data_IF_525594887198
#
_entry.id   IF_525594887198
#
_cell.length_a   1.000
_cell.length_b   1.000
_cell.length_c   1.000
_cell.angle_alpha   90.00
_cell.angle_beta   90.00
_cell.angle_gamma   90.00
#
_symmetry.space_group_name_H-M   'P 1'
#
loop_
_entity.id
_entity.type
_entity.pdbx_description
1 polymer ?
#
# COMPACT_ATOMS: atom_id res chain seq x y z
N UNK A 1 37.39 -19.42 34.29
CA UNK A 1 37.60 -19.83 32.32
C UNK A 1 35.81 -20.20 32.12
N UNK A 2 35.69 -21.26 32.52
CA UNK A 2 34.38 -21.67 31.72
C UNK A 2 32.87 -20.84 32.14
N UNK A 3 33.49 -20.60 32.93
CA UNK A 3 32.14 -19.63 33.64
C UNK A 3 31.62 -18.47 33.52
N UNK A 4 32.90 -17.77 32.80
CA UNK A 4 33.19 -16.35 32.39
C UNK A 4 32.73 -15.99 30.92
N UNK A 5 33.64 -17.33 29.97
CA UNK A 5 32.87 -17.92 28.69
C UNK A 5 31.16 -17.50 28.54
N UNK A 6 30.76 -18.52 29.56
CA UNK A 6 29.22 -18.49 29.66
C UNK A 6 28.77 -17.73 29.75
N UNK A 7 29.03 -16.68 30.56
CA UNK A 7 28.41 -15.16 30.86
C UNK A 7 28.81 -14.30 29.75
N UNK A 8 29.61 -14.34 29.04
CA UNK A 8 30.16 -13.58 28.31
C UNK A 8 29.23 -13.73 26.67
N UNK A 9 28.66 -14.87 26.68
CA UNK A 9 28.19 -15.49 25.74
C UNK A 9 26.62 -15.20 26.27
N UNK A 10 26.33 -15.51 27.17
CA UNK A 10 24.64 -15.17 27.64
C UNK A 10 24.48 -12.97 27.15
N UNK A 11 25.47 -12.31 27.68
CA UNK A 11 25.07 -11.15 27.74
C UNK A 11 25.72 -10.64 26.10
N UNK A 12 26.02 -11.56 25.24
CA UNK A 12 25.99 -11.28 24.11
C UNK A 12 25.12 -11.50 22.75
N UNK A 13 24.58 -12.17 23.90
CA UNK A 13 22.86 -13.33 23.14
C UNK A 13 21.83 -12.14 23.49
N UNK A 14 21.82 -11.55 24.92
CA UNK A 14 20.66 -10.67 25.26
C UNK A 14 20.73 -9.48 24.31
N UNK A 15 21.92 -8.78 24.12
CA UNK A 15 22.28 -7.66 23.48
C UNK A 15 21.76 -8.08 22.20
N UNK A 16 21.96 -8.54 21.27
CA UNK A 16 21.66 -9.57 19.78
C UNK A 16 20.04 -9.01 19.68
N UNK A 17 19.35 -10.19 20.43
CA UNK A 17 18.14 -10.42 20.93
C UNK A 17 17.09 -8.68 20.91
N UNK A 18 17.59 -7.99 21.57
CA UNK A 18 17.41 -6.16 21.96
C UNK A 18 17.26 -6.07 21.02
N UNK A 19 18.67 -5.65 20.11
CA UNK A 19 18.89 -5.29 19.27
C UNK A 19 17.76 -5.80 17.39
N UNK A 20 17.78 -6.74 17.36
CA UNK A 20 16.73 -6.88 16.78
C UNK A 20 15.82 -6.82 16.46
N UNK A 21 14.84 -6.82 17.74
CA UNK A 21 13.51 -5.95 18.32
C UNK A 21 13.43 -4.87 17.94
N UNK A 22 14.37 -4.13 18.08
CA UNK A 22 14.84 -2.13 18.45
C UNK A 22 14.74 -2.45 16.43
N UNK A 23 15.24 -3.20 16.08
CA UNK A 23 15.13 -2.74 14.49
C UNK A 23 13.71 -3.34 13.59
N UNK A 24 13.55 -4.59 14.24
CA UNK A 24 11.65 -4.64 13.81
C UNK A 24 10.74 -3.64 13.95
N UNK A 25 10.65 -2.83 15.02
CA UNK A 25 10.05 -1.79 15.54
C UNK A 25 10.16 -0.69 14.70
N UNK A 26 11.26 -0.59 14.10
CA UNK A 26 11.38 0.81 13.49
C UNK A 26 11.34 0.50 12.87
N UNK A 27 11.56 -0.52 11.89
CA UNK A 27 10.90 -0.87 10.45
C UNK A 27 9.49 -0.85 9.76
N UNK A 28 8.68 -1.62 11.42
CA UNK A 28 7.49 -1.16 11.73
C UNK A 28 6.69 0.00 11.81
N UNK A 29 7.13 1.05 11.95
CA UNK A 29 6.72 2.30 11.79
C UNK A 29 6.97 3.20 10.92
N UNK A 30 7.91 2.92 10.59
CA UNK A 30 8.67 3.30 8.91
C UNK A 30 7.35 2.74 7.92
N UNK A 31 7.17 1.81 8.11
CA UNK A 31 6.12 0.72 7.07
C UNK A 31 4.96 1.40 7.05
N UNK A 32 4.57 1.48 8.37
CA UNK A 32 2.79 2.40 8.51
C UNK A 32 3.32 3.81 8.47
N UNK A 33 4.61 4.45 8.62
CA UNK A 33 4.74 5.68 8.00
C UNK A 33 4.32 5.90 6.29
N UNK A 34 4.82 5.04 5.70
CA UNK A 34 4.82 5.29 4.47
C UNK A 34 3.13 4.97 3.94
N UNK A 35 2.54 3.78 4.62
CA UNK A 35 0.74 3.06 4.48
C UNK A 35 0.34 4.80 4.52
N UNK A 36 0.06 5.70 5.82
CA UNK A 36 -0.05 7.01 6.38
C UNK A 36 -0.20 7.59 4.91
N UNK A 37 1.33 8.16 5.03
CA UNK A 37 1.81 8.90 3.17
C UNK A 37 1.13 8.56 2.12
N UNK A 38 1.44 7.38 2.09
CA UNK A 38 0.19 6.97 0.85
C UNK A 38 -1.36 7.79 0.62
N UNK A 39 -2.29 6.94 1.51
CA UNK A 39 -3.05 7.70 2.39
C UNK A 39 -3.82 9.12 2.34
N UNK A 40 -2.69 9.67 2.15
CA UNK A 40 -2.78 10.97 2.28
C UNK A 40 -2.68 11.47 0.71
N UNK A 41 -2.03 10.60 -0.09
CA UNK A 41 -1.53 11.50 -1.54
C UNK A 41 -3.02 10.75 -2.56
N UNK A 42 -4.09 9.69 -2.13
CA UNK A 42 -5.04 9.24 -2.64
C UNK A 42 -6.14 9.65 -2.10
N UNK A 43 -5.93 10.29 -0.84
CA UNK A 43 -7.06 11.19 -1.05
C UNK A 43 -6.98 12.90 -0.93
N UNK A 44 -6.09 13.00 -1.51
CA UNK A 44 -5.84 14.34 -1.72
C UNK A 44 -5.98 14.87 -3.19
N UNK A 45 -6.18 13.31 -3.92
CA UNK A 45 -5.72 12.67 -5.61
C UNK A 45 -7.65 13.16 -5.51
N UNK A 46 -8.05 12.35 -4.37
CA UNK A 46 -9.33 12.09 -4.79
C UNK A 46 -10.40 13.72 -4.23
N UNK A 47 -10.38 14.58 -3.65
CA UNK A 47 -10.41 15.77 -2.79
C UNK A 47 -10.36 16.09 -3.59
N UNK A 48 -9.05 16.62 -4.83
CA UNK A 48 -9.26 17.38 -6.17
C UNK A 48 -9.38 17.31 -6.97
N UNK A 49 -9.79 16.23 -7.37
CA UNK A 49 -10.58 15.44 -7.90
C UNK A 49 -12.50 15.85 -8.39
N UNK A 50 -12.87 15.24 -6.81
CA UNK A 50 -14.11 15.68 -6.40
C UNK A 50 -14.29 17.43 -6.22
N UNK A 51 -13.62 17.76 -6.25
CA UNK A 51 -14.06 19.39 -6.10
C UNK A 51 -13.96 19.95 -7.59
N UNK A 52 -13.01 19.82 -8.22
CA UNK A 52 -13.02 20.43 -9.58
C UNK A 52 -13.83 19.47 -10.56
N UNK A 53 -14.81 18.31 -10.63
CA UNK A 53 -15.32 17.88 -11.01
C UNK A 53 -16.45 18.09 -10.46
N UNK A 54 -16.86 18.10 -9.02
CA UNK A 54 -18.25 18.67 -8.76
C UNK A 54 -19.08 19.87 -9.15
N UNK A 55 -17.72 21.39 -9.50
CA UNK A 55 -18.21 22.44 -10.18
C UNK A 55 -18.20 22.25 -11.68
N UNK A 56 -17.92 21.49 -12.00
CA UNK A 56 -17.71 21.04 -13.72
C UNK A 56 -18.99 20.54 -14.09
N UNK A 57 -19.94 20.10 -13.33
CA UNK A 57 -20.61 19.04 -13.74
C UNK A 57 -21.84 19.67 -14.47
N UNK A 58 -22.00 21.08 -14.04
CA UNK A 58 -22.82 22.06 -14.48
C UNK A 58 -22.42 22.57 -15.84
N UNK A 59 -21.46 21.70 -17.16
CA UNK A 59 -21.28 21.91 -18.48
C UNK A 59 -22.12 21.91 -19.15
N UNK A 60 -23.01 22.70 -20.52
CA UNK A 60 -23.53 22.49 -21.64
C UNK A 60 -23.01 21.02 -22.39
N UNK A 61 -21.75 20.39 -22.43
CA UNK A 61 -21.30 19.36 -23.04
C UNK A 61 -21.57 18.09 -22.24
N UNK A 62 -22.69 17.19 -22.84
CA UNK A 62 -23.22 16.14 -22.29
C UNK A 62 -22.32 15.21 -21.72
N UNK A 63 -21.06 15.17 -22.95
CA UNK A 63 -19.85 13.69 -22.25
C UNK A 63 -19.39 14.44 -21.23
N UNK A 64 -18.60 15.21 -21.28
CA UNK A 64 -18.07 15.98 -20.24
C UNK A 64 -18.22 16.50 -19.11
N UNK A 65 -19.96 16.62 -19.32
CA UNK A 65 -21.06 16.29 -17.71
C UNK A 65 -21.10 14.63 -16.88
N UNK A 66 -20.85 13.80 -18.20
CA UNK A 66 -20.71 11.94 -17.45
C UNK A 66 -19.23 12.05 -16.87
N UNK A 67 -18.66 12.61 -17.62
CA UNK A 67 -16.77 12.53 -16.90
C UNK A 67 -16.88 12.60 -16.00
N UNK A 68 -17.07 14.16 -15.30
CA UNK A 68 -17.04 14.86 -13.99
C UNK A 68 -18.05 13.99 -13.08
N UNK A 69 -19.67 13.43 -13.48
CA UNK A 69 -19.97 12.84 -12.33
C UNK A 69 -19.30 12.20 -11.92
N UNK A 70 -18.60 10.93 -13.34
CA UNK A 70 -17.91 9.80 -12.92
C UNK A 70 -16.78 10.24 -12.19
N UNK A 71 -15.91 11.53 -12.13
CA UNK A 71 -14.93 11.71 -11.41
C UNK A 71 -15.23 12.29 -10.15
N UNK A 72 -16.63 12.58 -9.86
CA UNK A 72 -16.82 12.96 -8.51
C UNK A 72 -17.18 10.99 -7.49
N UNK A 73 -17.79 10.27 -8.23
CA UNK A 73 -18.37 8.57 -7.68
C UNK A 73 -16.74 8.41 -7.23
N UNK A 74 -16.15 8.05 -8.16
CA UNK A 74 -14.39 7.52 -8.08
C UNK A 74 -13.55 8.11 -6.89
N UNK A 75 -13.84 9.94 -7.27
CA UNK A 75 -13.31 10.34 -6.18
C UNK A 75 -14.09 9.70 -4.42
N UNK A 76 -15.08 10.10 -4.34
CA UNK A 76 -15.77 9.61 -3.19
C UNK A 76 -15.10 8.19 -2.59
N UNK A 77 -15.22 7.49 -3.48
CA UNK A 77 -14.88 5.88 -3.51
C UNK A 77 -13.11 5.68 -2.88
N UNK A 78 -12.78 6.63 -3.36
CA UNK A 78 -11.17 6.80 -3.13
C UNK A 78 -11.07 7.65 -2.13
N UNK A 79 -11.20 8.53 -1.60
CA UNK A 79 -11.12 8.75 -0.46
C UNK A 79 -11.56 8.67 0.60
N UNK A 80 -13.34 7.32 0.86
CA UNK A 80 -13.37 6.54 1.39
C UNK A 80 -12.39 5.06 2.22
N UNK A 81 -11.60 5.34 0.78
CA UNK A 81 -10.07 3.87 0.84
C UNK A 81 -9.51 4.57 1.91
N UNK A 82 -8.66 5.72 1.20
CA UNK A 82 -8.02 6.66 1.58
C UNK A 82 -8.15 6.99 3.50
N UNK A 83 -9.51 7.55 3.84
CA UNK A 83 -9.88 7.59 5.26
C UNK A 83 -9.69 6.40 5.70
N UNK A 84 -10.30 5.25 5.69
CA UNK A 84 -10.17 4.06 6.26
C UNK A 84 -9.05 3.65 6.09
N UNK A 85 -7.98 3.23 5.27
CA UNK A 85 -6.75 3.36 5.46
C UNK A 85 -5.87 3.49 6.23
N UNK A 86 -5.83 5.62 6.30
CA UNK A 86 -4.93 5.87 7.09
C UNK A 86 -5.62 5.54 8.68
N UNK A 87 -6.99 5.28 8.72
CA UNK A 87 -6.86 5.29 10.20
C UNK A 87 -6.53 3.91 10.46
N UNK A 88 -6.77 2.95 9.66
CA UNK A 88 -6.55 1.88 9.80
C UNK A 88 -4.80 1.42 10.28
N UNK A 89 -4.37 2.25 9.55
CA UNK A 89 -2.96 2.38 10.05
C UNK A 89 -2.73 3.11 11.18
N UNK A 90 -2.77 4.21 11.35
CA UNK A 90 -3.29 5.06 12.63
C UNK A 90 -3.30 4.20 13.76
N UNK A 91 -4.29 3.01 13.75
CA UNK A 91 -4.36 2.40 14.87
C UNK A 91 -3.75 1.34 15.08
N UNK A 92 -3.14 0.85 13.99
CA UNK A 92 -2.16 -0.22 14.38
C UNK A 92 -0.91 -0.12 15.35
N UNK A 93 -1.34 -1.26 16.22
CA UNK A 93 -0.09 -1.39 17.46
C UNK A 93 0.81 -2.18 17.11
N UNK A 94 2.05 -1.67 17.50
CA UNK A 94 3.13 -1.89 17.30
C UNK A 94 3.95 -2.49 18.21
N UNK A 95 3.16 -3.63 19.46
CA UNK A 95 3.56 -4.22 20.06
C UNK A 95 4.70 -6.00 20.15
N UNK A 96 6.02 -5.29 20.33
CA UNK A 96 6.73 -6.85 20.34
C UNK A 96 6.68 -7.76 19.04
N UNK A 97 6.74 -6.91 17.85
CA UNK A 97 6.62 -7.49 16.54
C UNK A 97 7.54 -8.68 16.57
N UNK A 98 7.23 -9.80 16.06
CA UNK A 98 8.13 -11.13 15.49
C UNK A 98 8.50 -10.86 14.28
N UNK A 99 9.81 -11.34 13.36
CA UNK A 99 10.26 -11.23 12.28
C UNK A 99 9.08 -11.65 11.66
N UNK A 100 8.59 -13.02 11.68
CA UNK A 100 7.42 -13.84 11.32
C UNK A 100 6.36 -12.63 10.79
N UNK A 101 5.98 -11.85 11.86
CA UNK A 101 4.57 -11.10 11.31
C UNK A 101 5.03 -9.83 10.84
N UNK A 102 6.42 -9.16 10.71
CA UNK A 102 6.86 -8.46 10.20
C UNK A 102 6.76 -8.40 8.91
N UNK A 103 7.34 -9.85 8.32
CA UNK A 103 7.80 -10.77 6.90
C UNK A 103 6.11 -10.63 5.99
N UNK A 104 5.10 -11.51 7.40
CA UNK A 104 3.80 -11.20 7.00
C UNK A 104 2.68 -9.83 6.72
N UNK A 105 3.13 -8.99 7.20
CA UNK A 105 2.85 -7.80 6.97
C UNK A 105 3.11 -7.18 6.31
N UNK A 106 4.78 -7.30 5.51
CA UNK A 106 5.40 -6.70 4.35
C UNK A 106 4.92 -7.51 2.84
N UNK A 107 5.14 -8.44 3.22
CA UNK A 107 4.37 -9.58 1.97
C UNK A 107 2.86 -9.15 1.53
N UNK A 108 1.83 -8.98 2.82
CA UNK A 108 0.56 -8.75 2.36
C UNK A 108 0.41 -7.07 1.99
N UNK A 109 1.09 -6.20 2.24
CA UNK A 109 1.16 -4.90 2.17
C UNK A 109 1.81 -4.66 0.10
N UNK A 110 2.65 -5.28 0.02
CA UNK A 110 3.20 -5.65 -1.37
C UNK A 110 2.17 -6.31 -2.74
N UNK A 111 1.89 -7.41 -2.17
CA UNK A 111 0.74 -7.86 -2.78
C UNK A 111 -0.51 -6.95 -3.19
N UNK A 112 -0.74 -6.72 -2.30
CA UNK A 112 -2.45 -5.50 -2.00
C UNK A 112 -1.67 -4.36 -3.53
N UNK A 113 -0.58 -3.67 -3.75
CA UNK A 113 -0.59 -2.99 -4.56
C UNK A 113 -0.06 -3.34 -5.39
N UNK A 114 0.45 -4.89 -5.89
CA UNK A 114 0.78 -5.63 -6.86
C UNK A 114 -0.91 -5.95 -7.39
N UNK A 115 -1.78 -6.49 -7.00
CA UNK A 115 -2.75 -6.83 -7.11
C UNK A 115 -3.64 -5.63 -7.41
N UNK A 116 -3.82 -4.44 -6.92
CA UNK A 116 -4.37 -3.24 -7.27
C UNK A 116 -3.98 -2.52 -8.65
N UNK A 117 -2.86 -2.50 -8.94
CA UNK A 117 -1.78 -2.39 -10.14
C UNK A 117 -2.37 -2.77 -11.42
N UNK A 118 -2.52 -4.71 -10.87
CA UNK A 118 -3.08 -5.38 -12.10
C UNK A 118 -4.74 -5.24 -12.57
N UNK A 119 -5.75 -4.52 -11.18
CA UNK A 119 -6.88 -4.48 -11.71
C UNK A 119 -6.94 -2.78 -12.00
N UNK A 120 -6.13 -2.00 -11.53
CA UNK A 120 -6.02 -0.27 -12.66
C UNK A 120 -5.42 -0.60 -14.14
N UNK A 121 -5.33 -1.76 -14.43
CA UNK A 121 -4.96 -1.69 -15.60
C UNK A 121 -6.55 -2.14 -16.58
N UNK A 122 -6.95 -3.31 -15.87
CA UNK A 122 -8.49 -3.41 -16.20
C UNK A 122 -9.24 -2.55 -16.41
N UNK A 123 -9.32 -1.32 -15.45
CA UNK A 123 -10.06 -0.07 -15.41
C UNK A 123 -9.64 0.44 -16.97
N UNK A 124 -8.22 0.84 -16.83
CA UNK A 124 -8.14 1.42 -18.39
C UNK A 124 -8.17 1.00 -19.57
N UNK A 125 -8.50 -0.66 -19.52
CA UNK A 125 -8.61 -1.27 -20.37
C UNK A 125 -10.43 -1.63 -20.86
N UNK A 126 -11.37 -1.39 -19.64
CA UNK A 126 -12.35 -1.22 -19.28
C UNK A 126 -13.00 0.56 -20.21
N UNK A 127 -11.79 0.90 -19.66
CA UNK A 127 -12.35 3.29 -20.32
C UNK A 127 -12.21 2.68 -21.63
N UNK A 128 -11.03 2.47 -22.39
CA UNK A 128 -10.71 2.59 -23.74
C UNK A 128 -12.30 1.58 -24.33
N UNK A 129 -12.32 0.45 -23.59
CA UNK A 129 -14.02 -0.41 -24.49
C UNK A 129 -15.00 0.03 -24.77
N UNK A 130 -15.26 1.54 -23.34
CA UNK A 130 -16.59 1.98 -23.53
C UNK A 130 -16.11 3.05 -24.40
N UNK A 131 -15.18 3.77 -24.35
CA UNK A 131 -15.11 4.98 -25.23
C UNK A 131 -15.49 4.32 -26.96
N UNK A 132 -14.59 3.45 -27.05
CA UNK A 132 -14.54 2.81 -28.71
C UNK A 132 -15.70 2.21 -29.32
N UNK A 133 -17.30 1.83 -27.81
CA UNK A 133 -17.88 0.86 -28.32
C UNK A 133 -19.18 1.90 -27.70
N UNK A 134 -18.73 3.57 -27.66
CA UNK A 134 -19.61 4.83 -27.33
C UNK A 134 -20.79 4.64 -28.27
N UNK A 135 -20.55 5.07 -29.21
CA UNK A 135 -21.83 5.11 -30.65
C UNK A 135 -22.79 3.72 -31.16
N UNK A 136 -22.46 3.02 -30.51
CA UNK A 136 -23.25 1.82 -30.69
C UNK A 136 -24.13 1.56 -29.59
N UNK A 137 -24.09 2.34 -28.90
CA UNK A 137 -24.85 2.53 -27.33
C UNK A 137 -26.29 3.61 -26.90
N UNK A 138 -26.89 3.02 -26.31
CA UNK A 138 -28.35 4.18 -26.63
C UNK A 138 -28.14 5.64 -25.84
N UNK A 139 -27.35 5.79 -25.49
CA UNK A 139 -26.41 6.92 -24.79
C UNK A 139 -24.72 7.15 -24.99
N UNK A 140 -24.48 7.40 -25.89
CA UNK A 140 -22.96 7.24 -26.52
C UNK A 140 -22.33 8.48 -25.81
N UNK A 141 -22.99 9.78 -25.51
CA UNK A 141 -22.11 10.96 -24.66
C UNK A 141 -21.52 10.03 -22.96
N UNK A 142 -22.91 9.17 -22.81
CA UNK A 142 -22.78 8.27 -21.66
C UNK A 142 -21.19 8.19 -21.38
N UNK A 143 -21.37 6.91 -22.06
CA UNK A 143 -20.40 5.77 -22.59
C UNK A 143 -19.09 6.32 -22.65
N UNK A 144 -19.15 7.34 -23.39
CA UNK A 144 -17.57 8.68 -23.52
C UNK A 144 -17.13 8.95 -22.60
N UNK A 145 -18.15 9.62 -21.79
CA UNK A 145 -17.68 10.55 -20.71
C UNK A 145 -17.28 9.73 -19.44
N UNK A 146 -17.85 8.68 -19.43
CA UNK A 146 -17.84 7.58 -18.42
C UNK A 146 -16.48 7.09 -18.58
N UNK A 147 -15.91 6.26 -19.91
CA UNK A 147 -14.65 5.22 -20.23
C UNK A 147 -13.49 6.40 -20.09
N UNK A 148 -14.03 7.61 -20.86
CA UNK A 148 -12.93 9.00 -20.71
C UNK A 148 -12.31 8.61 -19.19
N UNK A 149 -13.51 9.09 -17.92
CA UNK A 149 -12.97 9.28 -16.60
C UNK A 149 -12.36 8.07 -15.28
N UNK A 150 -12.90 6.48 -16.49
CA UNK A 150 -12.31 5.47 -15.94
C UNK A 150 -11.00 5.08 -16.55
N UNK A 151 -10.64 5.89 -17.80
CA UNK A 151 -9.12 5.74 -17.88
C UNK A 151 -8.64 6.95 -17.35
N UNK A 152 -8.68 7.71 -17.21
CA UNK A 152 -7.98 8.96 -16.11
C UNK A 152 -7.71 8.05 -14.29
N UNK A 153 -8.74 7.87 -13.99
CA UNK A 153 -9.20 7.65 -12.90
C UNK A 153 -8.14 5.90 -12.50
N UNK A 154 -8.28 4.76 -13.01
CA UNK A 154 -7.52 3.54 -13.77
C UNK A 154 -5.66 4.34 -14.03
N UNK A 155 -5.50 5.40 -14.90
CA UNK A 155 -4.29 5.37 -15.30
C UNK A 155 -3.51 6.03 -13.82
N UNK A 156 -4.08 7.06 -13.16
CA UNK A 156 -3.36 7.59 -12.04
C UNK A 156 -3.68 6.27 -11.01
N UNK A 157 -4.52 5.98 -10.56
CA UNK A 157 -4.47 4.13 -9.84
C UNK A 157 -3.06 3.56 -9.96
N UNK A 158 -2.79 2.93 -11.28
CA UNK A 158 -1.83 2.19 -12.06
C UNK A 158 -0.55 3.07 -11.58
N UNK A 159 -0.42 4.32 -11.68
CA UNK A 159 1.24 4.47 -11.59
C UNK A 159 1.25 5.03 -9.82
N UNK A 160 -0.04 5.30 -9.28
CA UNK A 160 0.20 5.31 -7.98
C UNK A 160 0.48 3.58 -7.23
N UNK A 161 -0.02 3.41 -7.66
CA UNK A 161 0.32 1.87 -6.88
C UNK A 161 1.47 0.99 -7.19
N UNK A 162 1.80 1.26 -8.61
CA UNK A 162 3.30 1.04 -8.95
C UNK A 162 4.26 1.36 -8.43
N UNK A 163 4.13 2.94 -7.65
CA UNK A 163 5.11 3.88 -7.25
C UNK A 163 5.02 3.12 -5.44
N UNK A 164 4.04 3.09 -5.38
CA UNK A 164 3.69 2.64 -3.18
C UNK A 164 4.32 1.35 -3.12
N UNK A 165 4.05 0.32 -4.70
CA UNK A 165 4.31 -1.11 -4.46
C UNK A 165 6.07 -0.92 -4.26
N UNK A 166 6.72 -0.01 -4.96
CA UNK A 166 8.11 0.18 -5.14
C UNK A 166 8.55 0.07 -3.85
N UNK A 167 8.17 1.38 -3.37
CA UNK A 167 8.83 1.88 -1.94
C UNK A 167 8.45 1.11 -0.73
N UNK A 168 7.70 0.23 -0.96
CA UNK A 168 7.33 -1.02 0.22
C UNK A 168 8.33 -1.84 -0.18
N UNK A 169 8.56 -2.12 -1.22
CA UNK A 169 9.20 -3.52 -1.84
C UNK A 169 10.68 -2.89 -1.19
N UNK A 170 11.13 -1.50 -1.80
CA UNK A 170 12.33 -1.07 -1.46
C UNK A 170 12.55 -0.95 0.02
N UNK A 171 12.02 -0.59 0.78
CA UNK A 171 11.76 -0.76 1.93
C UNK A 171 11.95 -2.34 3.22
N UNK A 172 11.58 -3.36 2.28
CA UNK A 172 11.29 -4.55 2.54
C UNK A 172 12.62 -5.49 2.15
N UNK A 173 13.45 -4.88 1.21
CA UNK A 173 15.17 -5.56 1.38
C UNK A 173 15.99 -5.29 2.70
N UNK A 174 15.85 -4.04 3.46
CA UNK A 174 16.18 -4.06 4.96
C UNK A 174 15.97 -5.24 5.61
N UNK A 175 14.68 -5.61 5.78
CA UNK A 175 14.58 -7.38 6.56
C UNK A 175 15.61 -8.65 6.21
N UNK A 176 15.86 -8.74 4.54
CA UNK A 176 17.43 -9.87 4.36
C UNK A 176 18.35 -9.49 5.05
N UNK A 177 18.96 -8.24 6.02
CA UNK A 177 19.93 -8.44 6.79
C UNK A 177 19.27 -9.19 8.00
N UNK A 178 18.20 -8.93 8.47
CA UNK A 178 17.75 -9.45 10.03
C UNK A 178 17.25 -11.02 9.60
N UNK A 179 17.22 -11.94 8.79
CA UNK A 179 16.45 -12.95 8.05
C UNK A 179 17.70 -14.14 8.80
N UNK A 180 19.01 -12.97 8.39
CA UNK A 180 20.07 -14.53 7.98
C UNK A 180 20.35 -14.50 9.44
N UNK A 181 20.22 -13.75 10.59
CA UNK A 181 19.90 -14.21 12.05
C UNK A 181 19.31 -14.18 12.90
N UNK A 182 18.82 -15.16 13.12
CA UNK A 182 17.30 -15.99 14.12
C UNK A 182 18.10 -16.48 15.30
N UNK A 183 17.78 -15.65 16.22
CA UNK A 183 18.39 -16.18 18.38
C UNK A 183 16.99 -16.76 18.46
N UNK A 184 16.43 -17.75 18.74
CA UNK A 184 15.36 -19.12 19.02
C UNK A 184 15.63 -19.39 20.59
N UNK A 185 14.85 -19.05 21.42
CA UNK A 185 14.83 -19.34 22.79
C UNK A 185 13.82 -20.34 23.15
N UNK A 186 14.33 -22.01 23.76
CA UNK A 186 13.17 -22.55 24.16
C UNK A 186 13.34 -23.23 25.49
N UNK A 187 12.43 -23.90 26.35
CA UNK A 187 12.95 -24.37 27.46
C UNK A 187 13.72 -25.16 27.47
N UNK A 188 15.30 -24.46 27.70
CA UNK A 188 16.80 -25.52 28.14
C UNK A 188 17.70 -25.44 26.65
N UNK A 189 17.18 -24.60 25.86
CA UNK A 189 17.76 -24.74 24.57
C UNK A 189 17.84 -23.33 24.53
N UNK A 190 19.08 -22.87 23.85
CA UNK A 190 19.39 -21.39 23.08
C UNK A 190 19.71 -21.84 21.35
N UNK A 191 19.36 -21.36 20.29
CA UNK A 191 19.78 -21.90 19.15
C UNK A 191 19.50 -20.58 18.29
N UNK A 192 20.84 -20.53 17.64
CA UNK A 192 21.14 -19.19 16.70
C UNK A 192 21.34 -19.83 14.80
N UNK A 193 20.06 -19.24 14.32
CA UNK A 193 20.12 -19.87 13.15
C UNK A 193 20.75 -19.06 12.37
N UNK A 194 21.82 -19.38 11.21
CA UNK A 194 22.32 -18.45 10.39
C UNK A 194 21.88 -19.11 8.74
N UNK A 195 21.42 -18.27 8.54
CA UNK A 195 20.69 -18.58 6.64
C UNK A 195 21.37 -17.88 5.65
N UNK A 196 22.49 -18.46 4.88
CA UNK A 196 23.33 -18.39 3.80
C UNK A 196 22.29 -17.91 2.67
#
# INVERSE_FOLDING_TARGET
MQKFILLLCLITVTQYSFAQKDALIKFEKERKNYSKKSMLVLGGWSAANMIVSGFATNTRNREMRYFHQMNVMWGGINLAIAGLGYWGAEKEKIDNPTLADVLKHQNRIEKTYLINAGLDVVYVGAGLLMNKTSENQKNPDKFKGYGNSIMLQGGFLLIYDAIIYTIHRNHGKQLKGVEKVTVSSGPGSLSLIYTF
#
